data_IF_406820955761
#
_entry.id   IF_406820955761
#
_cell.length_a   1.000
_cell.length_b   1.000
_cell.length_c   1.000
_cell.angle_alpha   90.00
_cell.angle_beta   90.00
_cell.angle_gamma   90.00
#
_symmetry.space_group_name_H-M   'P 1'
#
loop_
_entity.id
_entity.type
_entity.pdbx_description
1 polymer ?
#
# COMPACT_ATOMS: atom_id res chain seq x y z
N UNK A 1 -20.82 -8.08 1.93
CA UNK A 1 -21.53 -7.81 3.57
C UNK A 1 -21.55 -6.32 3.12
N UNK A 2 -22.87 -5.65 2.66
CA UNK A 2 -22.66 -4.40 2.67
C UNK A 2 -22.09 -3.23 4.00
N UNK A 3 -21.74 -2.40 3.62
CA UNK A 3 -20.80 -1.47 4.60
C UNK A 3 -22.30 -1.14 5.67
N UNK A 4 -23.10 -1.30 5.41
CA UNK A 4 -24.22 -1.12 6.45
C UNK A 4 -23.97 -2.11 7.77
N UNK A 5 -23.86 -3.60 6.94
CA UNK A 5 -23.99 -4.43 7.82
C UNK A 5 -22.79 -5.08 8.52
N UNK A 6 -21.84 -3.96 7.64
CA UNK A 6 -20.77 -4.36 8.48
C UNK A 6 -20.71 -3.03 9.95
N UNK A 7 -21.19 -1.87 9.74
CA UNK A 7 -21.16 -1.07 10.75
C UNK A 7 -21.87 -1.50 12.29
N UNK A 8 -22.56 -2.57 12.09
CA UNK A 8 -23.93 -3.42 13.03
C UNK A 8 -23.25 -4.10 13.67
N UNK A 9 -22.25 -4.80 13.39
CA UNK A 9 -21.23 -5.52 13.87
C UNK A 9 -20.29 -4.86 14.94
N UNK A 10 -19.83 -5.50 15.97
CA UNK A 10 -19.26 -5.58 16.82
C UNK A 10 -18.39 -5.21 16.73
N UNK A 11 -16.84 -3.83 16.96
CA UNK A 11 -15.76 -3.50 16.65
C UNK A 11 -14.58 -4.51 17.39
N UNK A 12 -13.98 -4.45 16.60
CA UNK A 12 -12.51 -5.03 17.19
C UNK A 12 -11.65 -4.30 18.00
N UNK A 13 -11.02 -3.43 17.29
CA UNK A 13 -10.22 -2.60 17.41
C UNK A 13 -10.48 -1.17 16.55
N UNK A 14 -11.66 -0.53 15.87
CA UNK A 14 -11.77 0.47 15.68
C UNK A 14 -13.15 1.23 16.25
N UNK A 15 -12.96 2.15 16.40
CA UNK A 15 -14.09 3.04 17.11
C UNK A 15 -15.08 2.84 16.23
N UNK A 16 -16.37 3.33 16.37
CA UNK A 16 -17.55 3.54 15.54
C UNK A 16 -17.61 4.52 14.24
N UNK A 17 -16.92 6.08 14.91
CA UNK A 17 -16.51 6.73 14.39
C UNK A 17 -15.52 6.69 13.17
N UNK A 18 -14.51 5.97 13.65
CA UNK A 18 -13.33 5.47 12.67
C UNK A 18 -14.00 4.37 11.72
N UNK A 19 -14.75 3.59 11.53
CA UNK A 19 -15.14 2.63 10.68
C UNK A 19 -16.20 3.73 9.54
N UNK A 20 -16.59 4.55 10.25
CA UNK A 20 -17.72 5.19 9.32
C UNK A 20 -17.31 6.58 8.64
N UNK A 21 -15.82 7.10 9.10
CA UNK A 21 -14.72 8.06 8.26
C UNK A 21 -14.78 7.14 7.53
N UNK A 22 -13.87 5.86 7.59
CA UNK A 22 -13.22 4.92 6.34
C UNK A 22 -14.52 5.15 5.49
N UNK A 23 -15.32 4.46 5.65
CA UNK A 23 -16.78 4.25 4.40
C UNK A 23 -16.85 5.39 3.49
N UNK A 24 -16.77 6.74 4.29
CA UNK A 24 -16.57 7.96 3.67
C UNK A 24 -15.78 8.30 3.22
N UNK A 25 -14.58 8.32 3.32
CA UNK A 25 -13.44 9.18 3.06
C UNK A 25 -12.56 7.67 2.06
N UNK A 26 -12.79 6.60 2.71
CA UNK A 26 -11.86 5.50 2.09
C UNK A 26 -10.49 5.15 2.46
N UNK A 27 -10.21 5.72 3.32
CA UNK A 27 -9.04 5.52 3.90
C UNK A 27 -8.96 5.98 5.53
N UNK A 28 -7.90 5.98 6.08
CA UNK A 28 -7.95 6.01 7.79
C UNK A 28 -6.02 5.97 7.64
N UNK A 29 -5.48 6.86 8.44
CA UNK A 29 -4.06 6.75 9.51
C UNK A 29 -4.11 6.92 10.77
N UNK A 30 -3.56 6.12 10.78
CA UNK A 30 -3.22 5.40 11.99
C UNK A 30 -1.52 6.07 12.44
N UNK A 31 -1.03 7.15 13.19
CA UNK A 31 0.07 7.86 13.56
C UNK A 31 0.35 6.76 14.74
N UNK A 32 1.85 6.30 14.67
CA UNK A 32 2.60 5.50 15.39
C UNK A 32 1.79 4.37 15.87
N UNK A 33 0.94 3.49 14.85
CA UNK A 33 0.26 2.31 15.26
C UNK A 33 1.39 1.07 15.64
N UNK A 34 2.74 0.90 14.87
CA UNK A 34 3.64 -0.10 14.89
C UNK A 34 4.50 1.08 15.62
N UNK A 35 5.06 0.13 16.52
CA UNK A 35 6.02 0.63 17.73
C UNK A 35 7.31 0.26 17.24
N UNK A 36 8.11 1.32 17.64
CA UNK A 36 9.52 1.93 17.54
C UNK A 36 9.75 0.42 17.10
N UNK A 37 10.06 -0.81 18.57
CA UNK A 37 10.46 -2.03 18.66
C UNK A 37 10.42 -2.94 17.67
N UNK A 38 9.47 -2.86 16.81
CA UNK A 38 8.90 -3.53 15.84
C UNK A 38 9.40 -3.01 14.27
N UNK A 39 9.08 -1.28 14.15
CA UNK A 39 9.93 -0.63 13.28
C UNK A 39 11.63 -1.36 13.04
N UNK A 40 12.17 -1.22 14.27
CA UNK A 40 13.86 -1.75 14.15
C UNK A 40 13.74 -3.18 13.27
N UNK A 41 13.15 -3.81 13.55
CA UNK A 41 13.11 -5.63 13.48
C UNK A 41 12.78 -5.07 11.70
N UNK A 42 11.83 -4.59 11.49
CA UNK A 42 11.75 -4.74 9.92
C UNK A 42 12.63 -3.85 9.31
N UNK A 43 13.32 -2.70 9.95
CA UNK A 43 14.49 -1.86 9.04
C UNK A 43 15.85 -2.99 9.11
N UNK A 44 15.99 -3.68 9.35
CA UNK A 44 16.93 -4.76 10.08
C UNK A 44 16.70 -6.15 8.81
N UNK A 45 15.90 -6.05 8.49
CA UNK A 45 15.02 -7.18 7.46
C UNK A 45 15.29 -6.35 5.96
N UNK A 46 14.49 -5.47 6.12
CA UNK A 46 15.02 -4.38 4.65
C UNK A 46 16.30 -4.52 4.53
N UNK A 47 17.36 -3.98 5.43
CA UNK A 47 18.62 -3.95 4.84
C UNK A 47 19.34 -4.99 4.18
N UNK A 48 19.20 -6.55 4.98
CA UNK A 48 19.21 -7.93 4.87
C UNK A 48 18.58 -8.06 3.17
N UNK A 49 17.22 -7.46 2.84
CA UNK A 49 17.15 -7.71 1.44
C UNK A 49 17.31 -6.79 0.78
N UNK A 50 17.73 -5.83 0.61
CA UNK A 50 18.53 -4.76 0.29
C UNK A 50 19.94 -5.69 -0.15
N UNK A 51 20.63 -5.59 0.77
CA UNK A 51 22.18 -6.58 0.61
C UNK A 51 22.17 -7.89 -0.35
N UNK A 52 21.14 -8.23 0.04
CA UNK A 52 20.77 -9.74 -0.88
C UNK A 52 20.80 -9.38 -2.49
N UNK A 53 20.75 -8.55 -2.88
CA UNK A 53 19.96 -7.90 -4.30
C UNK A 53 21.78 -7.50 -4.76
N UNK A 54 22.42 -7.54 -4.71
CA UNK A 54 24.20 -7.21 -5.17
C UNK A 54 24.28 -7.92 -5.87
N UNK A 55 23.97 -9.04 -6.03
CA UNK A 55 23.91 -10.26 -7.14
C UNK A 55 23.60 -9.96 -8.38
N UNK A 56 22.23 -9.61 -8.30
CA UNK A 56 21.34 -9.38 -8.76
C UNK A 56 21.03 -8.05 -10.25
N UNK A 57 21.18 -8.57 -11.34
CA UNK A 57 21.77 -7.61 -12.27
C UNK A 57 20.44 -7.52 -13.56
N UNK A 58 19.32 -7.75 -13.04
CA UNK A 58 17.73 -7.55 -13.81
C UNK A 58 16.57 -7.79 -12.64
N UNK A 59 15.72 -7.15 -12.89
CA UNK A 59 14.48 -7.23 -12.55
C UNK A 59 13.83 -8.83 -12.62
N UNK A 60 13.37 -9.50 -11.77
CA UNK A 60 11.88 -10.68 -11.51
C UNK A 60 10.98 -10.41 -11.30
N UNK A 61 9.66 -11.38 -11.43
CA UNK A 61 8.40 -11.05 -10.71
C UNK A 61 8.65 -11.04 -9.25
N UNK A 62 9.50 -11.36 -8.35
CA UNK A 62 10.02 -10.88 -7.39
C UNK A 62 10.29 -10.28 -6.57
N UNK A 63 11.07 -9.53 -7.47
CA UNK A 63 12.47 -8.46 -7.41
C UNK A 63 12.28 -7.25 -8.50
N UNK A 64 11.80 -5.93 -8.50
CA UNK A 64 11.76 -4.88 -9.24
C UNK A 64 13.25 -3.94 -8.92
N UNK A 65 14.40 -3.57 -9.67
CA UNK A 65 15.39 -3.32 -9.40
C UNK A 65 14.84 -1.82 -10.25
N UNK A 66 15.46 -0.54 -9.33
CA UNK A 66 15.32 0.86 -9.55
C UNK A 66 16.21 0.90 -10.61
N UNK A 67 16.18 2.07 -11.23
CA UNK A 67 17.40 2.73 -12.30
C UNK A 67 18.57 3.26 -11.47
N UNK A 68 19.56 2.61 -11.87
CA UNK A 68 21.27 2.98 -11.32
C UNK A 68 21.15 2.05 -10.13
N UNK A 69 20.79 1.29 -10.19
CA UNK A 69 21.08 -0.40 -9.15
C UNK A 69 22.24 -0.80 -9.70
N UNK A 70 23.30 -1.56 -8.78
CA UNK A 70 24.67 -2.05 -8.83
C UNK A 70 24.84 -2.40 -7.44
N UNK A 71 25.64 -3.56 -7.30
CA UNK A 71 26.33 -4.35 -6.62
C UNK A 71 27.15 -3.78 -5.75
N UNK A 72 27.77 -2.60 -5.59
CA UNK A 72 28.25 -1.20 -4.67
C UNK A 72 26.53 -0.57 -4.30
N UNK A 73 25.67 -0.05 -5.17
CA UNK A 73 24.88 0.81 -4.89
C UNK A 73 23.31 -0.03 -5.58
N UNK A 74 23.41 -0.73 -4.37
CA UNK A 74 21.69 -1.41 -4.51
C UNK A 74 20.82 -0.97 -4.33
N UNK A 75 20.20 -0.54 -5.27
CA UNK A 75 18.37 0.39 -5.25
C UNK A 75 17.35 -0.55 -5.79
N UNK A 76 16.55 -1.00 -4.94
CA UNK A 76 15.22 -1.34 -5.83
C UNK A 76 13.97 -0.30 -5.51
N UNK A 77 13.35 -0.90 -6.62
CA UNK A 77 12.22 -0.29 -6.54
C UNK A 77 10.54 -1.11 -5.48
N UNK A 78 10.66 -2.24 -5.87
CA UNK A 78 9.70 -3.10 -5.34
C UNK A 78 10.02 -4.68 -4.89
N UNK A 79 9.86 -5.25 -3.80
CA UNK A 79 9.96 -6.44 -3.45
C UNK A 79 8.63 -6.59 -2.97
N UNK A 80 8.29 -8.42 -3.45
CA UNK A 80 6.72 -8.80 -3.20
C UNK A 80 7.36 -10.19 -2.27
N UNK A 81 5.84 -10.67 -2.18
CA UNK A 81 6.03 -11.80 -1.03
C UNK A 81 6.86 -11.58 -0.05
N UNK A 82 6.88 -10.67 0.77
CA UNK A 82 7.92 -10.51 1.79
C UNK A 82 7.44 -11.10 2.98
N UNK A 83 6.24 -11.63 3.43
CA UNK A 83 5.79 -12.31 4.41
C UNK A 83 6.29 -13.93 4.22
N UNK A 84 6.53 -14.37 3.20
CA UNK A 84 7.27 -15.78 3.27
C UNK A 84 8.74 -15.77 3.47
N UNK A 85 9.74 -14.00 3.58
CA UNK A 85 11.16 -14.08 3.80
C UNK A 85 11.00 -14.41 5.10
N UNK A 86 10.44 -13.74 6.31
CA UNK A 86 10.48 -13.75 7.73
C UNK A 86 9.24 -13.77 7.94
N UNK A 87 9.37 -14.65 9.94
CA UNK A 87 8.46 -14.90 10.53
C UNK A 87 7.89 -13.67 11.28
N UNK A 88 8.48 -12.71 11.05
CA UNK A 88 7.69 -11.43 11.74
C UNK A 88 7.19 -10.40 10.51
N UNK A 89 6.99 -11.24 9.63
CA UNK A 89 6.28 -10.36 8.52
C UNK A 89 4.69 -10.75 8.70
N UNK A 90 5.05 -12.07 8.63
CA UNK A 90 3.81 -12.88 8.83
C UNK A 90 2.93 -12.54 10.29
N UNK A 91 3.91 -12.28 11.31
CA UNK A 91 2.95 -12.05 12.44
C UNK A 91 2.48 -10.70 12.53
N UNK A 92 2.91 -9.61 11.56
CA UNK A 92 3.09 -7.97 11.39
C UNK A 92 1.37 -8.27 10.44
N UNK A 93 1.19 -9.02 9.88
CA UNK A 93 0.16 -9.52 9.37
C UNK A 93 -1.22 -10.23 9.86
N UNK A 94 -0.41 -11.16 11.12
CA UNK A 94 -1.61 -12.15 11.24
C UNK A 94 -2.19 -12.26 12.54
N UNK A 95 -0.88 -11.63 13.66
CA UNK A 95 -0.84 -11.50 15.12
C UNK A 95 -0.90 -10.27 15.34
N UNK A 96 -1.06 -8.94 14.74
CA UNK A 96 -1.24 -8.05 15.12
C UNK A 96 -2.43 -7.19 15.10
N UNK A 97 -2.80 -6.33 15.30
CA UNK A 97 -3.79 -5.48 15.51
C UNK A 97 -4.29 -5.30 13.87
N UNK A 98 -3.55 -5.49 12.68
CA UNK A 98 -4.05 -5.46 11.18
C UNK A 98 -5.20 -6.15 10.96
N UNK A 99 -4.62 -7.48 11.66
CA UNK A 99 -6.69 -8.09 11.53
C UNK A 99 -7.84 -7.83 11.58
N UNK A 100 -7.45 -7.54 12.60
CA UNK A 100 -8.66 -6.09 13.38
C UNK A 100 -9.26 -5.73 12.74
N UNK A 101 -8.30 -4.81 12.45
CA UNK A 101 -8.62 -3.19 11.44
C UNK A 101 -9.49 -3.91 9.98
N UNK A 102 -8.55 -5.01 9.75
CA UNK A 102 -9.46 -6.10 8.58
C UNK A 102 -10.61 -6.22 8.35
N UNK A 103 -11.00 -6.68 9.69
CA UNK A 103 -12.60 -7.67 9.84
C UNK A 103 -13.48 -6.19 10.45
N UNK A 104 -12.56 -5.16 11.11
CA UNK A 104 -13.86 -3.75 11.48
C UNK A 104 -14.32 -3.14 9.91
N UNK A 105 -13.78 -3.49 8.78
CA UNK A 105 -13.68 -2.63 7.80
C UNK A 105 -14.20 -3.73 6.20
N UNK A 106 -13.81 -4.86 6.52
CA UNK A 106 -14.30 -5.52 5.34
C UNK A 106 -15.49 -6.79 5.91
N UNK A 107 -15.47 -6.76 7.08
CA UNK A 107 -16.76 -8.16 7.91
C UNK A 107 -15.28 -8.80 8.21
N UNK A 108 -15.73 -10.18 8.78
CA UNK A 108 -15.21 -11.19 9.93
C UNK A 108 -14.50 -12.44 9.12
N UNK A 109 -14.58 -12.40 7.59
CA UNK A 109 -13.78 -13.27 7.30
C UNK A 109 -12.85 -12.86 6.33
N UNK A 110 -12.05 -11.90 6.58
CA UNK A 110 -10.54 -12.04 5.89
C UNK A 110 -9.46 -12.35 5.18
N UNK A 111 -8.95 -11.76 3.89
CA UNK A 111 -8.41 -13.12 3.49
C UNK A 111 -7.12 -12.05 3.30
N UNK A 112 -5.65 -12.44 3.75
CA UNK A 112 -4.71 -11.84 3.15
C UNK A 112 -4.21 -12.79 1.68
N UNK A 113 -3.67 -11.57 1.28
CA UNK A 113 -2.81 -12.02 0.23
C UNK A 113 -1.29 -12.17 -0.07
N UNK A 114 -0.61 -10.92 0.05
CA UNK A 114 0.52 -10.80 0.11
C UNK A 114 1.28 -9.51 0.99
N UNK A 115 2.42 -9.45 1.76
CA UNK A 115 3.18 -8.17 1.55
C UNK A 115 4.35 -7.87 0.67
N UNK A 116 4.36 -6.48 0.55
CA UNK A 116 5.43 -5.66 -0.26
C UNK A 116 6.33 -4.92 0.45
N UNK A 117 7.31 -4.66 -0.07
CA UNK A 117 7.96 -3.43 -0.02
C UNK A 117 8.45 -2.69 -1.12
N UNK A 118 7.89 -1.20 -0.98
CA UNK A 118 8.47 -0.37 -1.72
C UNK A 118 9.30 0.35 -1.46
N UNK A 119 10.51 1.08 -2.68
CA UNK A 119 11.26 1.88 -2.44
C UNK A 119 10.85 3.47 -2.83
N UNK A 120 11.30 4.04 -2.13
CA UNK A 120 11.89 5.71 -3.11
C UNK A 120 12.70 6.15 -2.37
N UNK A 121 13.69 6.15 -3.36
CA UNK A 121 15.26 7.13 -2.90
C UNK A 121 15.31 8.41 -3.45
N UNK A 122 15.43 8.98 -2.93
CA UNK A 122 15.92 10.69 -2.74
C UNK A 122 16.27 11.35 -4.29
N UNK A 123 17.41 10.25 -5.19
CA UNK A 123 17.66 10.72 -6.21
C UNK A 123 17.29 9.98 -7.52
N UNK A 124 16.21 10.46 -7.88
CA UNK A 124 15.44 9.57 -8.94
C UNK A 124 14.89 8.05 -8.52
N UNK A 125 13.86 8.13 -8.12
CA UNK A 125 12.82 6.77 -7.97
C UNK A 125 12.14 6.67 -8.86
N UNK A 126 11.98 5.85 -9.35
CA UNK A 126 10.79 5.64 -10.56
C UNK A 126 9.09 6.32 -9.67
N UNK A 127 8.52 6.79 -10.42
CA UNK A 127 7.30 7.60 -10.07
C UNK A 127 6.10 6.33 -10.08
N UNK A 128 5.03 6.47 -9.31
CA UNK A 128 3.78 5.88 -9.18
C UNK A 128 2.71 6.66 -9.57
N UNK A 129 2.11 5.94 -10.70
CA UNK A 129 1.15 6.95 -11.65
C UNK A 129 0.02 6.83 -10.59
N UNK A 130 -1.10 7.73 -10.69
CA UNK A 130 -2.27 7.66 -10.70
C UNK A 130 -2.80 6.40 -10.63
N UNK A 131 -3.49 5.31 -9.88
CA UNK A 131 -4.18 4.22 -10.16
C UNK A 131 -5.39 3.52 -9.32
N UNK A 132 -5.61 2.64 -9.83
CA UNK A 132 -6.85 1.79 -8.89
C UNK A 132 -6.18 0.60 -8.81
N UNK A 133 -5.60 -0.04 -7.41
CA UNK A 133 -5.34 -1.40 -7.37
C UNK A 133 -6.11 -2.23 -7.71
N UNK A 134 -7.46 -2.14 -7.67
CA UNK A 134 -8.50 -3.20 -7.62
C UNK A 134 -8.40 -3.64 -9.28
N UNK A 135 -7.35 -2.37 -10.05
CA UNK A 135 -7.22 -3.36 -11.21
C UNK A 135 -6.15 -4.51 -11.79
N UNK A 136 -5.65 -4.07 -11.04
CA UNK A 136 -4.66 -5.15 -10.82
C UNK A 136 -4.46 -6.56 -10.12
N UNK A 137 -6.10 -6.40 -9.51
CA UNK A 137 -6.63 -7.62 -8.69
C UNK A 137 -7.74 -8.45 -9.20
N UNK A 138 -8.46 -9.02 -10.02
CA UNK A 138 -9.58 -9.49 -10.73
C UNK A 138 -10.09 -10.22 -9.08
N UNK A 139 -11.12 -9.58 -9.12
CA UNK A 139 -12.14 -9.91 -8.36
C UNK A 139 -13.81 -9.92 -8.17
N UNK A 140 -14.55 -10.75 -7.60
CA UNK A 140 -15.99 -10.43 -8.10
C UNK A 140 -16.58 -9.48 -7.44
N UNK A 141 -15.66 -8.91 -6.12
CA UNK A 141 -16.20 -7.73 -5.75
C UNK A 141 -14.70 -6.82 -5.27
N UNK A 142 -15.92 -5.45 -4.60
CA UNK A 142 -14.44 -4.38 -4.49
C UNK A 142 -14.24 -4.51 -2.93
N UNK A 143 -14.33 -5.12 -1.97
CA UNK A 143 -14.27 -5.76 -1.31
C UNK A 143 -12.63 -5.60 -0.65
N UNK A 144 -11.40 -4.88 -1.11
CA UNK A 144 -10.27 -5.10 -0.68
C UNK A 144 -9.71 -3.80 -0.49
N UNK A 145 -8.65 -4.25 0.93
CA UNK A 145 -7.75 -2.93 1.26
C UNK A 145 -6.19 -2.99 1.14
N UNK A 146 -5.80 -1.94 1.29
CA UNK A 146 -4.23 -2.08 1.51
C UNK A 146 -3.72 -1.59 2.46
N UNK A 147 -3.29 -1.75 3.62
CA UNK A 147 -2.10 -1.45 4.78
C UNK A 147 -0.59 -0.87 4.16
N UNK A 148 -0.69 0.31 4.46
CA UNK A 148 0.85 0.63 4.26
C UNK A 148 1.41 1.75 5.44
N UNK A 149 2.60 0.62 5.97
CA UNK A 149 3.45 1.18 7.08
C UNK A 149 4.52 2.05 6.61
N UNK A 150 4.51 3.06 7.42
CA UNK A 150 5.95 3.95 7.40
C UNK A 150 7.07 3.42 8.17
N UNK A 151 8.06 2.54 7.43
CA UNK A 151 9.10 2.09 7.84
C UNK A 151 9.97 3.61 9.06
N UNK A 152 10.19 4.77 7.83
CA UNK A 152 10.70 6.24 8.42
C UNK A 152 9.61 7.25 8.29
N UNK A 153 9.64 8.37 9.01
CA UNK A 153 8.97 9.32 8.58
C UNK A 153 8.52 9.28 7.38
N UNK A 154 7.46 9.97 6.78
CA UNK A 154 7.08 10.36 5.39
C UNK A 154 6.76 12.09 5.77
N UNK A 155 7.68 12.75 5.04
CA UNK A 155 7.47 14.11 4.33
C UNK A 155 6.83 14.30 2.99
N UNK A 156 6.27 16.00 2.76
CA UNK A 156 5.73 16.07 1.55
C UNK A 156 6.91 16.04 0.71
N UNK A 157 8.26 16.48 1.09
CA UNK A 157 9.26 16.47 -0.14
C UNK A 157 10.08 14.98 0.15
N UNK A 158 9.53 13.93 0.52
CA UNK A 158 9.72 12.63 -0.12
C UNK A 158 8.67 11.77 -0.72
N UNK A 159 8.13 12.33 -1.76
CA UNK A 159 7.23 12.25 -2.65
C UNK A 159 6.16 10.99 -2.17
N UNK A 160 5.14 11.58 -0.81
CA UNK A 160 4.21 10.59 0.13
C UNK A 160 3.49 10.02 -0.96
N UNK A 161 2.82 8.68 -0.70
CA UNK A 161 1.38 8.68 -1.21
C UNK A 161 0.10 9.56 -1.62
N UNK A 162 -0.11 9.90 -2.64
CA UNK A 162 -0.81 10.44 -2.71
C UNK A 162 -2.80 9.55 -2.60
N UNK A 163 -4.02 9.94 -1.88
CA UNK A 163 -5.22 9.52 -2.05
C UNK A 163 -6.07 10.48 -2.57
N UNK A 164 -7.63 10.24 -3.41
CA UNK A 164 -8.54 11.14 -3.70
C UNK A 164 -9.27 10.72 -2.55
N UNK A 165 -9.53 11.89 -1.87
CA UNK A 165 -11.27 11.20 -0.69
C UNK A 165 -12.44 10.62 -1.35
N UNK A 166 -12.69 9.81 -0.76
CA UNK A 166 -13.83 9.34 -1.64
C UNK A 166 -13.99 9.13 -2.66
N UNK A 167 -13.18 8.55 -3.56
CA UNK A 167 -12.81 7.89 -4.74
C UNK A 167 -13.26 6.44 -5.00
N UNK A 168 -13.27 5.63 -4.16
CA UNK A 168 -13.46 4.43 -3.83
C UNK A 168 -15.26 4.36 -4.41
N UNK A 169 -16.24 5.36 -4.03
CA UNK A 169 -17.30 5.71 -4.11
C UNK A 169 -17.61 5.96 -6.03
N UNK A 170 -16.45 6.15 -6.90
CA UNK A 170 -16.74 6.61 -8.13
C UNK A 170 -16.46 5.50 -9.14
N UNK A 171 -16.26 5.93 -10.06
CA UNK A 171 -15.99 4.72 -10.90
C UNK A 171 -14.81 4.02 -11.15
N UNK A 172 -14.71 2.92 -11.59
CA UNK A 172 -12.98 2.23 -12.40
C UNK A 172 -12.89 2.64 -13.13
N UNK A 173 -11.73 3.42 -13.45
CA UNK A 173 -11.52 3.74 -14.63
C UNK A 173 -10.38 3.09 -15.53
N UNK A 174 -10.35 2.99 -16.91
CA UNK A 174 -8.97 2.24 -17.60
C UNK A 174 -7.29 2.30 -17.39
N UNK A 175 -7.08 1.34 -17.47
CA UNK A 175 -5.66 1.54 -17.16
C UNK A 175 -4.72 0.89 -18.33
N UNK A 176 -5.35 1.30 -19.19
CA UNK A 176 -4.84 0.46 -20.54
C UNK A 176 -4.85 2.13 -21.62
N UNK A 177 -3.88 2.06 -22.32
CA UNK A 177 -3.68 3.19 -22.94
C UNK A 177 -4.40 2.57 -24.80
N UNK A 178 -4.44 4.36 -25.75
CA UNK A 178 -5.26 4.06 -27.01
C UNK A 178 -4.53 2.96 -27.60
N UNK A 179 -3.34 2.14 -27.69
CA UNK A 179 -3.20 0.97 -28.26
C UNK A 179 -3.82 -0.50 -27.81
N UNK A 180 -4.77 -0.06 -26.59
CA UNK A 180 -4.96 -1.28 -25.66
C UNK A 180 -3.64 -1.97 -25.22
N UNK A 181 -2.89 -1.40 -24.68
CA UNK A 181 -1.66 -2.26 -23.83
C UNK A 181 -2.15 -1.70 -22.58
N UNK A 182 -1.73 -2.21 -21.62
CA UNK A 182 -2.12 -2.56 -20.10
C UNK A 182 -0.85 -1.33 -19.55
N UNK A 183 -1.20 -0.20 -19.11
CA UNK A 183 -0.14 0.77 -18.54
C UNK A 183 -0.11 0.83 -17.12
N UNK A 184 -1.02 -0.05 -16.27
CA UNK A 184 -1.30 0.29 -15.18
C UNK A 184 -1.01 1.26 -14.12
N UNK A 185 -1.53 2.46 -14.91
CA UNK A 185 -2.02 3.69 -14.53
C UNK A 185 -3.77 4.26 -14.96
N UNK A 186 -4.17 5.26 -14.52
CA UNK A 186 -5.15 5.79 -15.22
C UNK A 186 -5.31 6.55 -16.36
N UNK A 187 -5.86 6.36 -17.54
CA UNK A 187 -5.68 6.72 -18.79
C UNK A 187 -5.87 8.37 -18.86
N UNK A 188 -4.72 8.75 -19.30
CA UNK A 188 -4.73 10.51 -19.36
C UNK A 188 -6.00 10.98 -19.74
N UNK A 189 -6.73 10.30 -20.62
CA UNK A 189 -8.27 11.12 -20.83
C UNK A 189 -8.89 11.16 -19.35
N UNK A 190 -8.92 9.75 -18.59
CA UNK A 190 -9.98 10.08 -17.45
C UNK A 190 -9.13 10.60 -16.26
N UNK A 191 -7.48 10.46 -16.17
CA UNK A 191 -7.11 11.70 -15.48
C UNK A 191 -7.99 12.99 -15.11
N UNK A 192 -8.56 13.78 -16.02
CA UNK A 192 -9.16 15.22 -15.50
C UNK A 192 -10.48 15.04 -15.48
N UNK A 193 -10.91 13.59 -14.72
CA UNK A 193 -12.49 13.33 -14.42
C UNK A 193 -12.12 12.65 -12.94
N UNK A 194 -10.99 12.17 -12.83
CA UNK A 194 -10.56 11.54 -11.56
C UNK A 194 -10.47 11.96 -10.15
N UNK A 195 -10.54 13.51 -10.16
CA UNK A 195 -10.25 14.35 -9.11
C UNK A 195 -8.41 14.58 -8.43
N UNK A 196 -8.10 14.35 -9.15
CA UNK A 196 -6.95 14.68 -8.99
C UNK A 196 -6.36 16.12 -8.40
N UNK A 197 -7.07 17.10 -8.43
CA UNK A 197 -6.66 18.10 -7.65
C UNK A 197 -7.10 18.40 -6.30
N UNK A 198 -8.02 17.22 -6.28
CA UNK A 198 -8.43 16.73 -4.22
C UNK A 198 -7.24 15.93 -3.68
N UNK A 199 -6.71 15.71 -4.17
CA UNK A 199 -6.36 14.62 -3.81
C UNK A 199 -5.43 15.10 -2.49
N UNK A 200 -5.00 14.30 -1.49
CA UNK A 200 -4.85 14.50 0.01
C UNK A 200 -2.95 13.54 -0.07
N UNK A 201 -2.18 14.24 0.11
CA UNK A 201 -0.77 13.55 0.18
C UNK A 201 -0.87 12.93 1.80
N UNK A 202 -0.41 11.88 2.42
CA UNK A 202 -0.42 10.54 3.27
C UNK A 202 1.01 11.20 4.06
N UNK A 203 1.41 11.56 4.77
CA UNK A 203 2.42 11.96 5.48
C UNK A 203 2.50 12.10 7.11
N UNK A 204 3.20 11.19 7.88
CA UNK A 204 3.45 11.09 9.34
C UNK A 204 4.70 10.79 9.58
N UNK A 205 4.75 10.40 11.39
CA UNK A 205 5.80 10.06 11.89
C UNK A 205 6.14 7.67 11.46
N UNK A 206 7.25 7.78 11.61
CA UNK A 206 7.60 5.57 11.47
C UNK A 206 6.41 5.27 12.44
N UNK A 207 6.09 4.50 12.15
CA UNK A 207 4.87 3.49 12.46
C UNK A 207 3.64 3.76 11.94
N UNK A 208 3.45 4.75 11.52
CA UNK A 208 2.14 5.26 10.60
C UNK A 208 1.61 4.62 9.60
#
# INVERSE_FOLDING_TARGET
>A
MSSQDILKQPALFLTQNQRELYFEQGYLMFPGLISTSELEVFRVLVSKIVDSTRTITSSSNKIDLEKGHTAENPRLRRVTYVDDKDPHCWRLCADSVIPDIAADLLGPDVRFRDMMLNFKWADGGAEVKWHQDICFYPHTHLGSMQFLVFLEEVSSEQGPLQVIPASHKGPIFEHYDDSNEWTGAISPADLSTAGIDDATELTGPAGT
#
